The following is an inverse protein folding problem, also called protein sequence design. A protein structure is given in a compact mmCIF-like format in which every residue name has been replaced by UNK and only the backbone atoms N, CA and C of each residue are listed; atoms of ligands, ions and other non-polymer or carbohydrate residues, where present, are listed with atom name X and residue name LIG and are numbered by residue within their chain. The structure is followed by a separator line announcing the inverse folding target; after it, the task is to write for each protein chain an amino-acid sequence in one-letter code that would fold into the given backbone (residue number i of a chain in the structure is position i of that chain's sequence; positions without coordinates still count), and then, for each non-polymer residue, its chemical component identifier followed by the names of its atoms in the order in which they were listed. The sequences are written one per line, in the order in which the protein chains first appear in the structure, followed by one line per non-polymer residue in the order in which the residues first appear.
data_IF_417807204550
#
_entry.id   IF_417807204550
#
_cell.length_a   1.000
_cell.length_b   1.000
_cell.length_c   1.000
_cell.angle_alpha   90.00
_cell.angle_beta   90.00
_cell.angle_gamma   90.00
#
_symmetry.space_group_name_H-M   'P 1'
#
loop_
_entity.id
_entity.type
_entity.pdbx_description
1 polymer ?
#
# COMPACT_ATOMS: atom_id res chain seq x y z
N UNK A 1 7.94 1.75 -13.43
CA UNK A 1 9.59 1.45 -13.22
C UNK A 1 9.54 0.48 -14.22
N UNK A 2 9.34 -0.58 -14.20
CA UNK A 2 9.95 -1.79 -15.28
C UNK A 2 10.07 -0.99 -16.60
N UNK A 3 9.04 -0.66 -17.39
CA UNK A 3 8.85 -0.35 -18.64
C UNK A 3 10.04 0.73 -18.58
N UNK A 4 10.76 1.71 -17.39
CA UNK A 4 11.73 1.89 -18.08
C UNK A 4 12.86 1.65 -17.66
N UNK A 5 13.11 0.30 -17.47
CA UNK A 5 14.20 -0.53 -17.25
C UNK A 5 15.04 -0.77 -15.54
N UNK A 6 14.00 0.38 -14.68
CA UNK A 6 15.25 0.52 -13.46
C UNK A 6 14.97 -0.46 -12.48
N UNK A 7 14.10 -1.53 -12.61
CA UNK A 7 13.97 -3.37 -11.95
C UNK A 7 14.15 -3.99 -13.21
N UNK A 8 14.81 -5.10 -12.61
CA UNK A 8 14.91 -6.52 -13.75
C UNK A 8 13.43 -6.84 -13.31
N UNK A 9 13.26 -8.23 -14.49
CA UNK A 9 12.03 -9.00 -14.54
C UNK A 9 11.82 -9.83 -13.44
N UNK A 10 12.75 -10.41 -12.72
CA UNK A 10 13.20 -11.24 -11.82
C UNK A 10 12.18 -10.50 -10.36
N UNK A 11 12.31 -9.48 -10.17
CA UNK A 11 11.84 -8.38 -8.97
C UNK A 11 10.29 -8.16 -9.32
N UNK A 12 9.89 -8.10 -10.50
CA UNK A 12 8.32 -8.13 -10.63
C UNK A 12 7.80 -9.23 -10.77
N UNK A 13 8.24 -10.76 -11.01
CA UNK A 13 7.84 -12.01 -10.49
C UNK A 13 7.89 -12.71 -9.42
N UNK A 14 8.53 -11.93 -8.47
CA UNK A 14 8.70 -12.18 -6.89
C UNK A 14 7.53 -10.79 -6.76
N UNK A 15 7.41 -9.81 -6.96
CA UNK A 15 7.00 -8.84 -6.45
C UNK A 15 4.83 -9.05 -6.39
N UNK A 16 4.50 -9.85 -7.64
CA UNK A 16 3.49 -10.75 -8.42
C UNK A 16 3.08 -11.65 -7.22
N UNK A 17 4.14 -12.69 -6.57
CA UNK A 17 3.95 -13.79 -5.81
C UNK A 17 3.47 -13.38 -4.37
N UNK A 18 4.41 -12.05 -4.21
CA UNK A 18 4.09 -11.79 -2.56
C UNK A 18 2.51 -11.00 -2.98
N UNK A 19 2.19 -10.09 -4.00
CA UNK A 19 1.10 -9.81 -4.53
C UNK A 19 -0.36 -11.00 -4.15
N UNK A 20 -0.15 -11.65 -5.03
CA UNK A 20 -0.89 -12.89 -5.13
C UNK A 20 -1.51 -13.32 -3.65
N UNK A 21 -0.57 -13.96 -3.07
CA UNK A 21 -0.57 -14.69 -1.78
C UNK A 21 -1.48 -13.45 -0.45
N UNK A 22 -1.03 -12.20 -0.66
CA UNK A 22 -1.04 -11.29 0.22
C UNK A 22 -2.63 -10.63 -0.28
N UNK A 23 -3.17 -9.83 -0.84
CA UNK A 23 -4.06 -8.98 -1.86
C UNK A 23 -5.49 -10.18 -1.22
N UNK A 24 -5.14 -11.58 -1.70
CA UNK A 24 -6.82 -12.37 -1.93
C UNK A 24 -7.15 -12.59 0.18
N UNK A 25 -6.40 -12.03 0.92
CA UNK A 25 -6.64 -12.00 2.36
C UNK A 25 -7.94 -10.66 2.70
N UNK A 26 -8.33 -10.13 1.86
CA UNK A 26 -8.23 -8.43 1.76
C UNK A 26 -9.30 -8.37 0.88
N UNK A 27 -10.88 -7.97 1.53
CA UNK A 27 -11.61 -7.17 0.60
C UNK A 27 -11.07 -5.88 0.02
N UNK A 28 -11.49 -5.65 -1.34
CA UNK A 28 -11.11 -4.25 -2.00
C UNK A 28 -11.94 -3.33 -1.45
N UNK A 29 -11.38 -2.39 -1.69
CA UNK A 29 -12.17 -0.86 -1.19
C UNK A 29 -13.61 -0.82 -1.59
N UNK A 30 -14.50 0.29 -0.99
CA UNK A 30 -15.25 0.54 -1.91
C UNK A 30 -15.66 1.49 -2.82
N UNK A 31 -15.21 2.26 -2.48
CA UNK A 31 -14.68 3.58 -3.54
C UNK A 31 -13.47 3.80 -4.13
N UNK A 32 -13.34 3.90 -5.66
CA UNK A 32 -11.68 4.08 -5.67
C UNK A 32 -12.02 5.91 -6.22
N UNK A 33 -11.20 6.75 -5.94
CA UNK A 33 -11.14 8.24 -6.51
C UNK A 33 -10.24 8.27 -7.26
N UNK A 34 -10.22 8.13 -8.50
CA UNK A 34 -9.19 8.77 -9.64
C UNK A 34 -8.63 10.10 -9.93
N UNK A 35 -7.86 10.80 -9.61
CA UNK A 35 -8.21 12.43 -10.14
C UNK A 35 -6.82 12.33 -11.37
N UNK A 36 -7.38 12.40 -12.37
CA UNK A 36 -7.14 12.74 -13.91
C UNK A 36 -6.09 14.24 -13.84
N UNK A 37 -4.66 14.19 -14.03
CA UNK A 37 -4.00 15.10 -14.44
C UNK A 37 -3.28 14.92 -15.44
N UNK A 38 -2.92 15.57 -16.24
CA UNK A 38 -2.20 15.57 -17.22
C UNK A 38 -0.45 15.64 -16.96
N UNK A 39 0.10 14.81 -17.45
CA UNK A 39 2.04 14.91 -17.65
C UNK A 39 2.33 16.23 -17.44
N UNK A 40 2.20 17.27 -18.38
CA UNK A 40 2.73 18.54 -18.55
C UNK A 40 2.31 19.05 -17.45
N UNK A 41 1.53 19.57 -17.15
CA UNK A 41 0.86 19.83 -15.48
C UNK A 41 1.71 19.59 -14.28
N UNK A 42 1.57 18.13 -14.10
CA UNK A 42 2.09 17.15 -13.10
C UNK A 42 3.70 17.83 -13.23
N UNK A 43 4.70 18.13 -14.34
CA UNK A 43 5.82 18.13 -14.56
C UNK A 43 5.67 19.95 -14.06
N UNK A 44 5.18 20.28 -14.34
CA UNK A 44 4.84 21.78 -13.84
C UNK A 44 4.96 21.78 -12.13
N UNK A 45 3.85 21.38 -11.96
CA UNK A 45 3.42 21.12 -10.20
C UNK A 45 4.68 20.87 -9.21
N UNK A 46 5.29 19.50 -10.39
CA UNK A 46 6.58 19.39 -9.24
C UNK A 46 7.67 20.23 -9.53
N UNK A 47 7.99 21.11 -10.66
CA UNK A 47 8.85 22.20 -10.18
C UNK A 47 8.42 22.86 -9.36
N UNK A 48 7.25 23.81 -9.38
CA UNK A 48 6.76 24.42 -8.98
C UNK A 48 6.93 23.99 -7.28
N UNK A 49 7.00 23.19 -6.62
CA UNK A 49 6.96 22.46 -5.47
C UNK A 49 8.45 22.55 -4.89
N UNK A 50 9.52 22.37 -5.83
CA UNK A 50 10.86 22.83 -5.74
C UNK A 50 12.04 21.87 -4.85
N UNK A 51 11.45 20.42 -4.67
CA UNK A 51 12.29 19.31 -4.31
C UNK A 51 13.05 19.00 -5.23
N UNK A 52 14.42 19.30 -5.02
CA UNK A 52 15.95 18.91 -5.75
C UNK A 52 15.61 17.29 -6.28
N UNK A 53 15.23 16.40 -5.40
CA UNK A 53 15.43 15.10 -5.84
C UNK A 53 13.99 14.71 -6.37
N UNK A 54 12.71 14.84 -6.74
CA UNK A 54 11.87 14.93 -7.46
C UNK A 54 11.85 15.64 -8.48
N UNK A 55 12.48 16.52 -8.77
CA UNK A 55 12.73 16.99 -10.09
C UNK A 55 13.61 16.54 -11.24
N UNK A 56 14.33 15.42 -10.70
CA UNK A 56 14.53 14.22 -11.75
C UNK A 56 13.70 13.40 -12.41
N UNK A 57 12.60 13.44 -11.35
CA UNK A 57 12.01 12.23 -12.47
C UNK A 57 11.35 12.47 -14.00
N UNK A 58 11.51 11.60 -14.79
CA UNK A 58 11.05 11.83 -16.06
C UNK A 58 9.81 11.79 -16.51
N UNK A 59 9.25 12.61 -18.11
CA UNK A 59 7.98 12.64 -18.34
C UNK A 59 7.56 11.09 -18.76
N UNK A 60 8.62 10.84 -19.10
CA UNK A 60 8.13 9.05 -19.81
C UNK A 60 7.79 8.41 -18.85
N UNK A 61 8.32 8.55 -17.42
CA UNK A 61 8.34 7.51 -16.28
C UNK A 61 6.63 7.92 -15.69
N UNK A 62 6.25 9.00 -15.95
CA UNK A 62 4.94 9.69 -14.95
C UNK A 62 3.95 9.14 -16.10
N UNK A 63 4.31 9.66 -17.69
CA UNK A 63 3.58 9.15 -18.71
C UNK A 63 2.90 7.22 -18.45
N UNK A 64 3.81 6.64 -18.09
CA UNK A 64 3.95 5.16 -18.29
C UNK A 64 3.26 4.79 -16.54
N UNK A 65 3.17 5.97 -16.10
CA UNK A 65 2.23 5.62 -14.39
C UNK A 65 0.51 5.64 -14.76
N UNK A 66 0.51 6.99 -15.86
CA UNK A 66 -0.51 7.29 -15.95
C UNK A 66 -1.36 6.25 -16.68
N UNK A 67 -0.80 5.55 -17.82
CA UNK A 67 -0.71 4.52 -18.69
C UNK A 67 -1.03 3.40 -17.95
N UNK A 68 -0.41 2.99 -16.89
CA UNK A 68 -0.98 1.54 -16.44
C UNK A 68 -2.01 2.18 -15.55
N UNK A 69 -2.46 3.01 -15.00
CA UNK A 69 -3.38 3.01 -14.16
C UNK A 69 -4.58 3.31 -14.97
N UNK A 70 -5.05 3.63 -16.42
CA UNK A 70 -5.75 3.75 -16.78
C UNK A 70 -5.92 2.63 -17.83
N UNK A 71 -4.66 1.91 -18.20
CA UNK A 71 -5.40 0.56 -19.02
C UNK A 71 -5.04 -0.68 -18.14
N UNK A 72 -5.14 -0.78 -16.99
CA UNK A 72 -4.70 -2.31 -15.67
C UNK A 72 -5.68 -1.82 -14.64
N UNK A 73 -5.50 -1.15 -13.60
CA UNK A 73 -5.76 -0.39 -12.67
C UNK A 73 -6.73 -0.17 -12.70
N UNK A 74 -7.73 0.96 -13.47
CA UNK A 74 -9.00 1.34 -13.55
C UNK A 74 -10.11 0.27 -13.91
N UNK A 75 -10.01 -0.62 -15.43
CA UNK A 75 -10.45 -1.49 -15.56
C UNK A 75 -10.44 -2.74 -14.11
N UNK A 76 -9.94 -3.12 -13.64
CA UNK A 76 -9.75 -4.45 -12.62
C UNK A 76 -10.58 -3.76 -11.55
N UNK A 77 -10.48 -2.51 -10.96
CA UNK A 77 -11.02 -1.54 -9.88
C UNK A 77 -12.47 -1.46 -10.51
N UNK A 78 -12.75 -1.10 -11.81
CA UNK A 78 -14.26 -0.99 -12.42
C UNK A 78 -15.20 -2.29 -12.23
N UNK A 79 -14.47 -3.43 -11.98
CA UNK A 79 -15.12 -4.82 -11.71
C UNK A 79 -15.61 -4.77 -10.62
N UNK A 80 -14.83 -4.45 -9.34
CA UNK A 80 -15.12 -4.96 -7.83
C UNK A 80 -15.51 -3.95 -7.25
N UNK A 81 -15.53 -2.83 -7.50
CA UNK A 81 -15.59 -1.37 -6.82
C UNK A 81 -16.46 -0.24 -7.47
N UNK A 82 -16.82 0.57 -6.79
CA UNK A 82 -16.86 2.04 -7.57
C UNK A 82 -16.19 3.06 -7.81
N UNK A 83 -15.96 3.22 -9.27
CA UNK A 83 -15.04 4.46 -9.61
C UNK A 83 -15.64 5.58 -10.29
N UNK A 84 -14.83 6.88 -9.15
CA UNK A 84 -15.07 7.88 -9.44
C UNK A 84 -13.84 8.39 -9.81
N UNK A 85 -13.77 9.29 -11.04
CA UNK A 85 -13.07 9.87 -11.79
C UNK A 85 -13.16 11.59 -11.63
N UNK A 86 -12.20 12.29 -11.29
CA UNK A 86 -12.24 13.78 -11.46
C UNK A 86 -11.19 14.68 -11.82
N UNK A 87 -11.54 15.49 -12.75
CA UNK A 87 -10.34 16.47 -13.33
C UNK A 87 -9.52 17.09 -12.29
N UNK A 88 -8.36 17.78 -12.48
CA UNK A 88 -7.17 18.45 -11.02
C UNK A 88 -8.55 19.26 -10.90
N UNK A 89 -9.00 20.51 -11.52
CA UNK A 89 -10.34 21.31 -10.87
C UNK A 89 -11.42 21.08 -9.85
N UNK A 90 -11.70 19.67 -10.53
CA UNK A 90 -13.27 19.24 -10.12
C UNK A 90 -12.56 18.52 -8.23
N UNK A 91 -11.34 17.94 -8.70
CA UNK A 91 -11.41 17.32 -7.38
C UNK A 91 -10.95 17.95 -6.21
N UNK A 92 -10.38 19.53 -6.37
CA UNK A 92 -10.40 20.55 -5.72
C UNK A 92 -11.21 20.70 -4.79
N UNK A 93 -12.97 20.98 -5.16
CA UNK A 93 -14.62 20.97 -4.72
C UNK A 93 -14.71 19.74 -4.01
N UNK A 94 -14.13 19.94 -2.48
CA UNK A 94 -14.63 18.48 -1.84
C UNK A 94 -16.08 18.31 -1.61
N UNK A 95 -16.74 19.37 -1.68
CA UNK A 95 -18.41 19.03 -1.48
C UNK A 95 -18.79 17.87 -2.71
N UNK A 96 -18.51 18.58 -3.77
CA UNK A 96 -19.03 17.82 -5.08
C UNK A 96 -18.74 16.44 -4.73
N UNK A 97 -17.32 16.22 -4.36
CA UNK A 97 -16.80 14.70 -4.08
C UNK A 97 -17.59 13.76 -3.01
N UNK A 98 -17.58 14.59 -1.85
CA UNK A 98 -18.39 14.38 -0.89
C UNK A 98 -19.88 13.82 -1.61
N UNK A 99 -20.63 14.89 -2.03
CA UNK A 99 -22.13 14.61 -2.93
C UNK A 99 -22.18 13.44 -3.95
N UNK A 100 -21.39 13.21 -4.28
CA UNK A 100 -20.94 12.06 -5.47
C UNK A 100 -20.58 10.59 -4.87
N UNK A 101 -19.98 10.70 -4.03
CA UNK A 101 -19.92 9.57 -3.16
C UNK A 101 -21.17 9.17 -2.16
N UNK A 102 -22.15 9.94 -1.71
CA UNK A 102 -23.44 9.85 -1.06
C UNK A 102 -24.22 9.52 -1.73
N UNK A 103 -24.59 9.80 -3.38
CA UNK A 103 -25.11 9.41 -4.36
C UNK A 103 -24.70 7.43 -4.85
N UNK A 104 -23.73 7.25 -4.40
CA UNK A 104 -23.19 5.99 -4.99
C UNK A 104 -24.11 5.22 -4.45
N UNK A 105 -24.08 3.88 -5.46
CA UNK A 105 -25.11 2.60 -5.15
C UNK A 105 -23.98 1.87 -4.95
N UNK A 106 -23.49 1.17 -3.79
CA UNK A 106 -22.79 -0.18 -4.05
C UNK A 106 -23.53 -1.55 -3.90
N UNK A 107 -23.82 -1.63 -5.42
CA UNK A 107 -24.02 -2.58 -5.86
C UNK A 107 -23.11 -4.04 -6.37
N UNK A 108 -22.28 -3.26 -6.27
CA UNK A 108 -20.25 -3.77 -6.52
C UNK A 108 -19.70 -4.64 -5.40
N UNK A 109 -18.94 -5.51 -5.98
CA UNK A 109 -17.44 -6.43 -5.12
C UNK A 109 -18.27 -7.36 -3.48
N UNK A 110 -17.44 -8.16 -3.62
CA UNK A 110 -17.62 -9.59 -2.27
C UNK A 110 -18.55 -8.71 -1.20
N UNK A 111 -18.56 -7.20 -1.11
CA UNK A 111 -18.98 -7.02 0.30
C UNK A 111 -20.34 -6.85 0.91
N UNK A 112 -20.99 -7.34 -0.13
CA UNK A 112 -22.60 -7.71 0.39
C UNK A 112 -22.62 -9.02 0.85
N UNK A 113 -21.87 -10.05 0.26
CA UNK A 113 -21.50 -11.30 0.04
C UNK A 113 -21.32 -11.70 1.67
N UNK A 114 -20.59 -10.98 2.68
CA UNK A 114 -20.11 -11.33 3.72
C UNK A 114 -20.97 -11.34 4.90
N UNK A 115 -20.58 -12.02 5.87
CA UNK A 115 -21.36 -12.78 7.24
C UNK A 115 -20.52 -12.08 8.52
N UNK A 116 -21.14 -12.56 9.77
CA UNK A 116 -20.81 -12.23 10.61
C UNK A 116 -19.52 -12.51 11.22
N UNK A 117 -19.11 -14.07 10.43
CA UNK A 117 -18.27 -14.95 9.99
C UNK A 117 -16.93 -14.28 9.81
N UNK A 118 -16.72 -13.78 8.46
CA UNK A 118 -15.80 -13.52 7.67
C UNK A 118 -15.44 -12.42 8.15
N UNK A 119 -16.87 -11.15 8.66
CA UNK A 119 -16.27 -9.91 9.17
C UNK A 119 -14.75 -10.49 10.76
N UNK A 120 -15.78 -11.54 11.13
CA UNK A 120 -14.98 -11.99 12.68
C UNK A 120 -13.59 -12.06 12.06
N UNK A 121 -13.19 -12.88 11.12
CA UNK A 121 -11.77 -13.44 10.90
C UNK A 121 -11.30 -12.44 10.43
N UNK A 122 -11.86 -11.48 9.20
CA UNK A 122 -10.98 -10.50 8.66
C UNK A 122 -10.58 -9.58 10.09
N UNK A 123 -11.39 -8.90 10.70
CA UNK A 123 -11.12 -8.49 12.15
C UNK A 123 -9.70 -8.44 13.06
N UNK A 124 -9.85 -10.27 13.30
CA UNK A 124 -9.05 -11.23 13.61
C UNK A 124 -7.76 -11.25 13.52
N UNK A 125 -7.70 -10.90 12.01
CA UNK A 125 -6.53 -10.97 11.02
C UNK A 125 -5.73 -9.93 10.81
N UNK A 126 -6.53 -8.52 11.09
CA UNK A 126 -5.57 -7.22 11.01
C UNK A 126 -5.43 -6.53 12.02
N UNK A 127 -5.97 -6.97 13.09
CA UNK A 127 -5.31 -6.75 14.34
C UNK A 127 -3.97 -7.18 14.71
N UNK A 128 -3.46 -8.38 14.12
CA UNK A 128 -2.29 -9.36 14.62
C UNK A 128 -1.34 -8.60 13.32
N UNK A 129 -0.57 -7.75 13.67
CA UNK A 129 0.53 -6.99 12.60
C UNK A 129 1.45 -8.06 11.95
N UNK A 130 2.21 -9.18 12.87
CA UNK A 130 3.14 -10.34 12.50
C UNK A 130 2.09 -11.08 11.63
N UNK A 131 0.85 -11.40 11.53
CA UNK A 131 0.55 -12.05 10.92
C UNK A 131 0.25 -11.78 8.92
N UNK A 132 -0.38 -10.14 9.38
CA UNK A 132 -0.62 -9.52 8.51
C UNK A 132 0.85 -9.31 7.71
N UNK A 133 2.09 -9.42 8.27
CA UNK A 133 3.33 -9.27 7.16
C UNK A 133 3.96 -10.85 7.12
N UNK A 134 3.72 -11.96 7.65
CA UNK A 134 3.66 -13.15 7.27
C UNK A 134 4.12 -13.74 5.96
N UNK A 135 2.78 -13.31 5.10
CA UNK A 135 3.10 -13.90 3.61
C UNK A 135 3.88 -12.32 2.49
N UNK A 136 4.69 -11.19 3.57
CA UNK A 136 5.67 -10.56 2.80
C UNK A 136 7.03 -11.15 2.90
N UNK A 137 7.12 -11.72 3.44
CA UNK A 137 8.54 -12.19 3.63
C UNK A 137 8.70 -13.92 3.17
N UNK A 138 8.96 -13.65 1.48
CA UNK A 138 8.75 -15.05 1.11
C UNK A 138 9.74 -15.68 1.43
N UNK A 139 10.67 -17.02 0.97
CA UNK A 139 11.61 -17.48 1.37
C UNK A 139 12.63 -17.42 -0.47
N UNK A 140 12.13 -16.89 -1.26
CA UNK A 140 12.59 -16.42 -2.48
C UNK A 140 14.22 -15.16 -2.96
N UNK A 141 15.10 -15.82 -2.29
CA UNK A 141 16.30 -15.09 -2.98
C UNK A 141 16.72 -14.44 -4.07
N UNK A 142 16.70 -12.96 -4.09
CA UNK A 142 16.66 -12.37 -4.84
C UNK A 142 17.83 -11.04 -4.48
N UNK A 143 19.29 -10.54 -5.32
CA UNK A 143 20.55 -10.10 -5.23
C UNK A 143 19.67 -8.09 -4.19
N UNK A 144 18.29 -7.72 -4.96
CA UNK A 144 17.84 -6.58 -4.07
C UNK A 144 17.18 -6.48 -2.91
N UNK A 145 16.94 -7.70 -2.34
CA UNK A 145 16.12 -8.00 -1.16
C UNK A 145 16.86 -8.83 0.13
N UNK A 146 17.57 -9.72 -0.47
CA UNK A 146 17.89 -10.72 -0.03
C UNK A 146 19.46 -9.83 1.06
N UNK A 147 19.88 -9.80 2.54
CA UNK A 147 20.62 -9.40 3.33
C UNK A 147 20.82 -10.55 3.68
N UNK A 148 22.23 -10.13 3.55
CA UNK A 148 23.86 -11.31 4.22
C UNK A 148 23.36 -11.41 5.78
N UNK A 149 23.48 -13.13 5.83
CA UNK A 149 23.34 -13.09 7.77
C UNK A 149 23.96 -12.13 8.59
N UNK A 150 25.25 -11.91 8.42
CA UNK A 150 26.08 -10.86 9.03
C UNK A 150 25.75 -9.57 9.06
N UNK A 151 24.79 -9.11 7.93
CA UNK A 151 24.80 -7.55 8.07
C UNK A 151 23.17 -7.57 8.50
N UNK A 152 22.68 -8.43 8.67
CA UNK A 152 21.12 -8.64 9.37
C UNK A 152 21.75 -8.78 11.08
N UNK A 153 22.38 -9.79 11.05
CA UNK A 153 22.97 -9.99 12.91
C UNK A 153 22.88 -8.96 13.65
N UNK A 154 23.72 -8.35 12.96
CA UNK A 154 24.56 -6.36 13.31
C UNK A 154 23.54 -5.58 13.87
N UNK A 155 22.62 -5.15 12.16
CA UNK A 155 21.39 -4.53 12.62
C UNK A 155 20.32 -4.68 13.40
N UNK A 156 20.46 -5.61 14.04
CA UNK A 156 19.12 -6.62 14.82
C UNK A 156 19.34 -6.21 16.42
N UNK A 157 21.04 -6.22 16.39
CA UNK A 157 21.83 -6.25 17.49
C UNK A 157 21.59 -4.44 18.02
N UNK A 158 21.82 -3.16 16.65
CA UNK A 158 21.19 -1.96 16.85
C UNK A 158 20.51 -1.22 16.97
N UNK A 159 19.51 -1.89 16.65
CA UNK A 159 17.79 -1.86 17.07
C UNK A 159 17.18 -2.00 17.81
N UNK A 160 17.79 -3.38 18.48
CA UNK A 160 18.20 -3.93 20.28
C UNK A 160 18.13 -3.00 20.93
N UNK A 161 19.57 -2.49 20.93
CA UNK A 161 20.18 -1.54 21.95
C UNK A 161 19.40 0.32 21.92
N UNK A 162 18.86 0.26 21.14
CA UNK A 162 18.11 1.42 20.35
C UNK A 162 16.64 1.86 21.14
N UNK A 163 16.13 0.52 21.62
CA UNK A 163 14.87 0.36 22.63
C UNK A 163 15.44 0.37 23.79
N UNK A 164 15.44 1.56 24.43
CA UNK A 164 15.20 1.15 26.09
C UNK A 164 14.09 0.83 26.77
N UNK A 165 13.78 -0.65 26.86
CA UNK A 165 12.85 -1.45 27.93
C UNK A 165 11.44 -0.94 26.98
N UNK A 166 10.94 -1.77 26.17
CA UNK A 166 9.32 -2.17 26.37
C UNK A 166 9.42 -3.98 26.76
N UNK A 167 10.71 -4.07 27.30
CA UNK A 167 10.77 -5.86 28.28
C UNK A 167 10.92 -5.35 29.53
N UNK A 168 10.11 -5.37 30.45
CA UNK A 168 10.12 -4.95 31.58
C UNK A 168 9.51 -3.95 32.77
N UNK A 169 8.52 -4.59 32.52
CA UNK A 169 7.13 -4.34 33.47
C UNK A 169 6.26 -5.49 33.88
N UNK A 170 6.63 -6.61 34.29
CA UNK A 170 6.00 -7.81 35.26
C UNK A 170 6.94 -7.99 35.77
N UNK A 171 7.62 -8.02 36.74
CA UNK A 171 7.97 -8.23 38.34
C UNK A 171 7.19 -7.97 39.05
N UNK A 172 6.27 -9.44 39.39
CA UNK A 172 6.27 -9.15 41.23
C UNK A 172 6.33 -8.57 42.26
N UNK A 173 5.15 -7.83 42.82
CA UNK A 173 5.33 -7.05 44.34
C UNK A 173 4.52 -8.19 45.22
N UNK A 174 5.66 -9.03 45.81
CA UNK A 174 5.54 -9.51 46.98
C UNK A 174 6.24 -8.58 47.95
N UNK A 175 5.03 -7.96 48.64
CA UNK A 175 4.87 -7.21 50.06
C UNK A 175 5.05 -7.92 50.76
N UNK A 176 5.62 -8.39 51.57
CA UNK A 176 5.49 -9.11 53.36
C UNK A 176 5.46 -7.79 53.79
N UNK A 177 4.59 -7.59 54.75
CA UNK A 177 4.11 -7.33 56.10
C UNK A 177 3.94 -8.03 56.89
N UNK A 178 5.08 -8.25 57.97
CA UNK A 178 5.06 -7.89 59.20
C UNK A 178 4.66 -6.73 59.68
#
# INVERSE_FOLDING_TARGET
MYRQGFIRKQCVDHYNEVKKVTICEYLPPHVVIYVDVPVPEIQSRIQKKGNPREMKITSAYLQDIENAYKRTFLPEMSEKCEVLQYSAREAQDAEKVIEDIEYLKYEKGPWLDQDDRTFHSLRMRVQNKLEVLNYTTIPVYLPEVTIGAHQSDRAFHEFTEVRPSSAGSQTTGTKSRL
#
